data_IF_034916635120
#
_entry.id   IF_034916635120
#
_cell.length_a   1.000
_cell.length_b   1.000
_cell.length_c   1.000
_cell.angle_alpha   90.00
_cell.angle_beta   90.00
_cell.angle_gamma   90.00
#
_symmetry.space_group_name_H-M   'P 1'
#
loop_
_entity.id
_entity.type
_entity.pdbx_description
1 polymer ?
#
# COMPACT_ATOMS: atom_id res chain seq x y z
N UNK A 1 -3.44 -57.88 -16.48
CA UNK A 1 -2.07 -57.36 -16.41
C UNK A 1 -2.35 -56.49 -14.41
N UNK A 2 -1.66 -57.03 -13.65
CA UNK A 2 -1.34 -56.08 -12.18
C UNK A 2 -0.47 -55.30 -12.19
N UNK A 3 -0.58 -54.41 -11.60
CA UNK A 3 0.18 -52.92 -11.36
C UNK A 3 1.23 -53.53 -10.58
N UNK A 4 2.68 -53.55 -10.87
CA UNK A 4 3.59 -53.75 -9.65
C UNK A 4 3.06 -52.71 -8.46
N UNK A 5 2.91 -53.20 -6.97
CA UNK A 5 3.29 -52.34 -6.35
C UNK A 5 4.63 -51.53 -6.17
N UNK A 6 5.71 -51.81 -6.41
CA UNK A 6 6.49 -50.89 -6.70
C UNK A 6 6.35 -49.42 -7.41
N UNK A 7 5.90 -50.43 -8.60
CA UNK A 7 5.51 -48.57 -9.67
C UNK A 7 4.55 -48.07 -8.83
N UNK A 8 3.39 -48.47 -8.71
CA UNK A 8 2.62 -47.48 -7.41
C UNK A 8 3.25 -47.12 -6.66
N UNK A 9 4.32 -47.22 -5.53
CA UNK A 9 4.53 -46.51 -5.04
C UNK A 9 5.31 -45.77 -5.38
N UNK A 10 6.62 -45.95 -6.45
CA UNK A 10 7.67 -45.14 -7.44
C UNK A 10 6.41 -43.70 -7.81
N UNK A 11 5.41 -44.26 -8.72
CA UNK A 11 4.99 -42.90 -9.00
C UNK A 11 4.10 -42.06 -7.95
N UNK A 12 3.73 -42.95 -6.88
CA UNK A 12 3.00 -41.71 -5.41
C UNK A 12 4.10 -40.75 -4.91
N UNK A 13 5.51 -41.44 -4.65
CA UNK A 13 6.57 -40.66 -4.34
C UNK A 13 6.77 -39.53 -5.26
N UNK A 14 7.03 -39.68 -6.98
CA UNK A 14 7.51 -39.24 -7.54
C UNK A 14 6.23 -37.61 -7.64
N UNK A 15 5.03 -38.49 -7.53
CA UNK A 15 3.38 -36.88 -7.24
C UNK A 15 4.06 -36.28 -6.25
N UNK A 16 4.05 -36.62 -4.88
CA UNK A 16 4.78 -35.77 -3.80
C UNK A 16 5.79 -35.38 -4.06
N UNK A 17 7.00 -35.24 -4.63
CA UNK A 17 7.84 -34.41 -4.83
C UNK A 17 7.44 -33.63 -5.31
N UNK A 18 7.00 -33.23 -6.71
CA UNK A 18 6.47 -32.31 -7.70
C UNK A 18 5.65 -31.54 -6.70
N UNK A 19 4.65 -31.84 -5.98
CA UNK A 19 3.74 -31.37 -5.19
C UNK A 19 4.27 -30.15 -4.15
N UNK A 20 5.57 -31.03 -3.37
CA UNK A 20 6.06 -30.50 -2.21
C UNK A 20 6.47 -29.08 -2.74
N UNK A 21 7.45 -29.04 -3.73
CA UNK A 21 8.10 -28.08 -4.72
C UNK A 21 7.34 -27.10 -4.88
N UNK A 22 6.07 -27.45 -5.80
CA UNK A 22 4.63 -26.08 -5.88
C UNK A 22 4.55 -25.43 -4.56
N UNK A 23 4.31 -26.49 -3.61
CA UNK A 23 3.70 -25.71 -2.51
C UNK A 23 4.60 -24.85 -1.87
N UNK A 24 5.79 -25.36 -1.31
CA UNK A 24 6.89 -24.37 -1.33
C UNK A 24 7.17 -23.20 -2.28
N UNK A 25 7.53 -23.52 -3.46
CA UNK A 25 7.75 -22.32 -4.16
C UNK A 25 6.72 -21.16 -4.29
N UNK A 26 5.69 -21.51 -3.99
CA UNK A 26 4.13 -20.48 -3.81
C UNK A 26 4.43 -19.92 -2.52
N UNK A 27 4.75 -20.22 -1.38
CA UNK A 27 4.64 -19.97 -0.46
C UNK A 27 6.03 -19.02 -0.10
N UNK A 28 6.98 -19.89 -0.73
CA UNK A 28 8.48 -18.98 -0.66
C UNK A 28 8.56 -17.31 -1.81
N UNK A 29 7.81 -17.53 -2.44
CA UNK A 29 7.61 -16.31 -3.22
C UNK A 29 6.23 -15.15 -2.61
N UNK A 30 5.52 -15.58 -2.22
CA UNK A 30 4.70 -14.68 -1.10
C UNK A 30 5.53 -13.85 0.06
N UNK A 31 6.41 -14.66 0.61
CA UNK A 31 7.02 -14.08 1.45
C UNK A 31 8.29 -13.47 0.63
N UNK A 32 9.24 -13.57 -0.03
CA UNK A 32 9.82 -12.78 -0.98
C UNK A 32 9.19 -11.70 -1.64
N UNK A 33 7.92 -11.47 -2.64
CA UNK A 33 7.27 -10.13 -2.68
C UNK A 33 7.03 -9.51 -1.46
N UNK A 34 6.51 -10.11 -0.12
CA UNK A 34 6.34 -9.05 1.12
C UNK A 34 7.64 -8.60 1.39
N UNK A 35 8.80 -9.20 1.13
CA UNK A 35 10.36 -8.60 1.65
C UNK A 35 10.31 -7.19 0.94
N UNK A 36 10.65 -7.75 -0.58
CA UNK A 36 10.42 -6.15 -1.36
C UNK A 36 9.45 -4.79 -1.14
N UNK A 37 8.47 -5.58 -0.87
CA UNK A 37 7.06 -4.31 -0.45
C UNK A 37 6.83 -3.70 0.93
N UNK A 38 8.02 -4.69 1.66
CA UNK A 38 8.36 -3.87 3.10
C UNK A 38 9.19 -2.51 3.08
N UNK A 39 9.88 -2.09 2.34
CA UNK A 39 10.00 -0.75 2.06
C UNK A 39 9.07 0.36 0.92
N UNK A 40 7.82 -0.02 1.56
CA UNK A 40 7.00 1.58 1.07
C UNK A 40 7.57 2.08 1.77
N UNK A 41 8.40 3.38 1.46
CA UNK A 41 8.79 4.30 2.12
C UNK A 41 7.60 4.93 2.70
N UNK A 42 7.15 5.16 4.28
CA UNK A 42 6.13 6.14 4.49
C UNK A 42 5.76 7.09 3.25
N UNK A 43 4.99 7.72 3.02
CA UNK A 43 4.31 8.41 2.10
C UNK A 43 4.46 9.47 2.91
N UNK A 44 5.35 10.45 2.65
CA UNK A 44 5.94 11.51 3.81
C UNK A 44 4.93 12.54 3.27
N UNK A 45 3.47 12.36 2.91
CA UNK A 45 2.49 13.69 3.12
C UNK A 45 2.26 13.91 4.33
N UNK A 46 2.74 14.84 4.76
CA UNK A 46 1.99 15.57 6.54
C UNK A 46 0.47 15.29 7.11
N UNK A 47 -0.21 15.04 5.64
CA UNK A 47 -1.52 14.79 5.88
C UNK A 47 -2.63 13.68 6.09
N UNK A 48 -2.00 12.58 5.63
CA UNK A 48 -2.25 10.76 5.49
C UNK A 48 -2.66 10.21 7.02
N UNK A 49 -0.94 10.33 7.72
CA UNK A 49 -1.27 9.96 8.67
C UNK A 49 -2.40 10.29 10.26
N UNK A 50 -3.18 11.54 9.63
CA UNK A 50 -4.03 11.93 10.29
C UNK A 50 -5.48 11.32 10.77
N UNK A 51 -5.86 11.28 9.30
CA UNK A 51 -6.78 10.57 8.32
C UNK A 51 -7.96 9.37 9.05
N UNK A 52 -6.55 8.21 9.07
CA UNK A 52 -7.13 6.66 9.75
C UNK A 52 -7.75 6.67 11.41
N UNK A 53 -7.93 7.69 12.06
CA UNK A 53 -8.47 7.15 13.37
C UNK A 53 -10.00 8.05 13.70
N UNK A 54 -10.21 8.65 12.05
CA UNK A 54 -11.88 9.59 12.15
C UNK A 54 -12.84 8.63 11.66
N UNK A 55 -13.26 7.98 12.40
CA UNK A 55 -14.98 7.08 11.88
C UNK A 55 -15.91 8.39 11.33
N UNK A 56 -15.95 8.58 10.26
CA UNK A 56 -16.97 8.77 9.23
C UNK A 56 -18.31 8.94 10.29
N UNK A 57 -19.04 10.21 9.82
CA UNK A 57 -19.28 10.78 8.96
C UNK A 57 -19.76 12.31 8.91
N UNK A 58 -19.05 13.10 7.97
CA UNK A 58 -19.42 14.83 7.59
C UNK A 58 -19.10 14.78 6.01
N UNK A 59 -20.17 15.17 5.36
CA UNK A 59 -19.84 15.45 3.61
C UNK A 59 -19.44 16.90 3.45
N UNK A 60 -18.70 16.49 2.43
CA UNK A 60 -18.21 17.87 2.17
C UNK A 60 -17.21 19.09 2.53
N UNK A 61 -15.75 18.65 2.15
CA UNK A 61 -15.23 19.82 2.21
C UNK A 61 -13.81 19.68 0.84
N UNK A 62 -14.29 19.17 -0.09
CA UNK A 62 -13.29 19.04 -1.59
C UNK A 62 -12.66 20.61 -1.49
N UNK A 63 -11.55 20.82 -1.44
CA UNK A 63 -10.75 22.10 -1.69
C UNK A 63 -11.58 23.10 -2.29
N UNK A 64 -11.88 23.80 -1.23
CA UNK A 64 -12.44 25.04 -1.68
C UNK A 64 -11.94 26.37 -2.51
N UNK A 65 -11.61 26.22 -3.79
CA UNK A 65 -11.37 27.36 -4.65
C UNK A 65 -11.84 28.35 -4.01
N UNK A 66 -10.26 29.33 -3.03
CA UNK A 66 -10.28 30.18 -3.70
C UNK A 66 -10.26 31.21 -4.60
N UNK A 67 -11.03 32.54 -4.26
CA UNK A 67 -10.25 33.16 -5.51
C UNK A 67 -9.03 33.98 -5.62
N UNK A 68 -8.81 33.27 -6.90
CA UNK A 68 -7.02 34.56 -7.28
C UNK A 68 -7.00 35.69 -6.60
N UNK A 69 -8.04 36.46 -6.90
CA UNK A 69 -8.23 37.79 -6.50
C UNK A 69 -7.87 38.42 -5.43
N UNK A 70 -8.22 37.50 -4.05
CA UNK A 70 -7.90 37.73 -2.78
C UNK A 70 -6.79 37.04 -2.54
N UNK A 71 -6.00 35.83 -3.03
CA UNK A 71 -4.67 35.34 -2.68
C UNK A 71 -4.01 36.41 -3.56
N UNK A 72 -3.45 36.88 -3.95
CA UNK A 72 -2.74 38.00 -4.77
C UNK A 72 -3.12 39.62 -3.67
N UNK A 73 -4.11 39.75 -3.25
CA UNK A 73 -4.03 40.75 -2.20
C UNK A 73 -3.56 40.57 -0.79
N UNK A 74 -4.08 39.18 -0.27
CA UNK A 74 -3.36 38.81 0.53
C UNK A 74 -1.68 38.68 0.57
N UNK A 75 -1.36 38.07 -0.74
CA UNK A 75 0.37 37.93 -0.96
C UNK A 75 1.35 39.31 -0.93
N UNK A 76 0.35 40.66 -1.41
CA UNK A 76 1.06 41.98 -1.61
C UNK A 76 0.62 42.59 0.26
N UNK A 77 -0.27 42.41 0.70
CA UNK A 77 -0.43 42.96 2.05
C UNK A 77 0.56 42.42 3.23
N UNK A 78 0.98 40.94 2.85
CA UNK A 78 2.28 40.55 3.37
C UNK A 78 3.86 41.13 2.69
N UNK A 79 3.79 40.85 1.51
CA UNK A 79 5.42 41.48 0.98
C UNK A 79 5.18 42.90 1.28
N UNK A 80 4.12 44.31 1.45
CA UNK A 80 4.54 45.51 2.11
C UNK A 80 4.57 45.82 3.94
N UNK A 81 5.07 44.63 4.32
CA UNK A 81 5.69 44.81 5.21
C UNK A 81 4.58 45.66 6.81
N UNK A 82 3.40 45.37 6.32
CA UNK A 82 2.50 45.44 7.79
C UNK A 82 2.19 44.07 8.57
N UNK A 83 3.03 44.40 10.06
CA UNK A 83 2.90 43.20 11.24
C UNK A 83 1.24 43.51 11.24
N UNK A 84 0.22 42.70 10.96
CA UNK A 84 -1.08 42.32 11.22
C UNK A 84 -1.17 41.08 12.49
N UNK A 85 -0.91 42.01 13.63
CA UNK A 85 -1.11 41.13 15.22
C UNK A 85 -2.63 41.32 15.06
N UNK A 86 -3.65 39.81 14.97
CA UNK A 86 -4.72 39.81 15.02
C UNK A 86 -5.07 38.58 15.30
#
# INVERSE_FOLDING_TARGET
>A
MGISPAVAFTTVLLALMVGAGVVSSSWGYALGRQALTGVRQPDARPTSSAASNQASPAAGSGSMLRNEQEIIEEAKLRMSGSPGNQ
#
